data_IF_439888250328
#
_entry.id   IF_439888250328
#
_cell.length_a   1.000
_cell.length_b   1.000
_cell.length_c   1.000
_cell.angle_alpha   90.00
_cell.angle_beta   90.00
_cell.angle_gamma   90.00
#
_symmetry.space_group_name_H-M   'P 1'
#
loop_
_entity.id
_entity.type
_entity.pdbx_description
1 polymer ?
#
# COMPACT_ATOMS: atom_id res chain seq x y z
N UNK A 1 -7.40 5.36 19.64
CA UNK A 1 -6.95 3.71 19.06
C UNK A 1 -5.45 3.51 19.21
N UNK A 2 -4.08 5.07 18.62
CA UNK A 2 -2.79 4.65 18.77
C UNK A 2 -2.09 4.85 20.26
N UNK A 3 -2.85 5.41 21.06
CA UNK A 3 -2.22 5.38 22.53
C UNK A 3 -3.20 3.86 23.22
N UNK A 4 -3.98 4.21 23.07
CA UNK A 4 -4.40 2.41 23.33
C UNK A 4 -3.79 0.81 23.04
N UNK A 5 -2.85 0.98 21.79
CA UNK A 5 -1.97 -0.09 21.70
C UNK A 5 -0.89 0.08 22.35
N UNK A 6 -0.29 1.55 22.56
CA UNK A 6 1.17 1.64 22.74
C UNK A 6 0.60 1.08 24.53
N UNK A 7 0.00 1.56 25.35
CA UNK A 7 -0.67 1.42 26.43
C UNK A 7 -0.89 -0.48 26.78
N UNK A 8 -1.39 -0.85 25.65
CA UNK A 8 -1.52 -2.39 25.73
C UNK A 8 -0.11 -3.04 25.58
N UNK A 9 0.33 -2.79 24.24
CA UNK A 9 2.06 -3.01 24.54
C UNK A 9 3.19 -2.88 25.57
N UNK A 10 2.95 -1.51 26.51
CA UNK A 10 3.50 -1.02 27.35
C UNK A 10 3.14 -2.61 28.53
N UNK A 11 1.86 -2.55 29.13
CA UNK A 11 1.31 -3.44 30.14
C UNK A 11 1.99 -5.09 29.40
N UNK A 12 2.02 -5.15 28.66
CA UNK A 12 2.35 -6.78 27.77
C UNK A 12 3.51 -6.76 27.84
N UNK A 13 4.71 -5.57 27.63
CA UNK A 13 6.12 -5.73 27.97
C UNK A 13 6.24 -5.58 29.24
N UNK A 14 6.09 -5.38 30.44
CA UNK A 14 5.25 -5.13 31.82
C UNK A 14 5.70 -6.79 32.02
N UNK A 15 4.22 -7.37 31.44
CA UNK A 15 4.18 -8.52 32.23
C UNK A 15 5.38 -9.73 31.65
N UNK A 16 5.84 -9.36 30.54
CA UNK A 16 6.87 -10.21 30.08
C UNK A 16 7.95 -10.12 31.06
N UNK A 17 8.82 -8.87 30.91
CA UNK A 17 9.28 -8.45 31.83
C UNK A 17 9.87 -8.96 33.54
N UNK A 18 8.61 -9.02 34.44
CA UNK A 18 7.73 -9.46 35.51
C UNK A 18 8.12 -11.09 35.27
N UNK A 19 7.78 -11.63 33.89
CA UNK A 19 7.79 -13.47 33.88
C UNK A 19 8.91 -13.28 33.87
N UNK A 20 10.08 -12.80 33.35
CA UNK A 20 11.41 -13.43 32.86
C UNK A 20 11.99 -13.05 34.32
N UNK A 21 12.10 -12.18 35.52
CA UNK A 21 12.42 -11.89 36.61
C UNK A 21 12.11 -13.33 37.31
N UNK A 22 10.70 -13.42 37.28
CA UNK A 22 9.89 -14.83 37.99
C UNK A 22 11.05 -16.04 37.92
N UNK A 23 11.33 -16.57 36.37
CA UNK A 23 11.39 -17.48 36.02
C UNK A 23 13.29 -17.52 35.60
N UNK A 24 13.79 -16.56 35.97
CA UNK A 24 14.99 -16.33 35.22
C UNK A 24 15.82 -17.49 36.43
N UNK A 25 15.64 -18.40 37.30
CA UNK A 25 16.17 -19.57 38.06
C UNK A 25 16.64 -20.62 36.53
N UNK A 26 15.21 -20.83 35.87
CA UNK A 26 14.89 -21.73 35.27
C UNK A 26 15.37 -21.37 33.79
N UNK A 27 15.61 -19.99 33.33
CA UNK A 27 16.16 -19.34 31.94
C UNK A 27 17.45 -19.31 32.09
N UNK A 28 18.23 -19.33 33.42
CA UNK A 28 19.52 -19.30 33.30
C UNK A 28 20.08 -20.34 33.12
N UNK A 29 19.72 -21.83 33.29
CA UNK A 29 19.55 -23.14 32.73
C UNK A 29 20.24 -22.96 31.75
N UNK A 30 21.84 -23.81 31.25
CA UNK A 30 22.52 -23.52 30.21
C UNK A 30 22.04 -25.24 29.51
N UNK A 31 21.40 -25.18 28.43
CA UNK A 31 21.31 -25.68 27.52
C UNK A 31 22.49 -26.02 26.22
N UNK A 32 23.02 -27.11 26.13
CA UNK A 32 23.80 -27.71 25.08
C UNK A 32 22.87 -28.22 23.86
N UNK A 33 22.92 -27.04 22.32
CA UNK A 33 22.23 -27.69 21.27
C UNK A 33 22.67 -28.46 20.23
N UNK A 34 22.51 -29.82 20.34
CA UNK A 34 23.19 -30.85 19.31
C UNK A 34 22.17 -30.54 18.47
N UNK A 35 22.82 -30.70 16.95
CA UNK A 35 22.45 -31.25 15.53
C UNK A 35 23.25 -32.45 14.83
N UNK A 36 22.23 -33.12 15.07
CA UNK A 36 22.92 -34.27 14.83
C UNK A 36 22.48 -34.45 13.27
N UNK A 37 23.44 -34.00 12.54
CA UNK A 37 23.31 -34.10 10.98
C UNK A 37 23.82 -35.92 10.96
N UNK A 38 23.61 -36.67 9.91
CA UNK A 38 22.96 -37.78 9.73
C UNK A 38 24.78 -38.37 9.85
N UNK A 39 25.72 -37.88 9.32
CA UNK A 39 26.88 -37.81 9.47
C UNK A 39 27.85 -36.72 10.10
N UNK A 40 26.95 -36.08 10.93
CA UNK A 40 28.31 -35.26 11.76
C UNK A 40 27.60 -34.65 12.97
N UNK A 41 27.86 -34.78 14.01
CA UNK A 41 27.33 -34.31 15.61
C UNK A 41 27.81 -32.96 15.76
N UNK A 42 27.03 -31.98 15.55
CA UNK A 42 27.57 -30.67 15.72
C UNK A 42 26.89 -29.90 17.14
N UNK A 43 27.73 -29.93 18.32
CA UNK A 43 27.53 -29.54 19.51
C UNK A 43 27.38 -27.63 19.59
N UNK A 44 26.79 -27.09 19.90
CA UNK A 44 26.78 -25.82 20.25
C UNK A 44 27.75 -25.69 21.97
N UNK A 45 28.24 -24.52 21.98
CA UNK A 45 28.75 -24.16 23.46
C UNK A 45 27.06 -24.03 24.07
N UNK A 46 27.66 -24.25 25.79
CA UNK A 46 26.44 -24.49 26.60
C UNK A 46 25.56 -23.00 26.44
N UNK A 47 24.88 -22.44 26.04
CA UNK A 47 23.73 -21.40 26.10
C UNK A 47 23.13 -21.31 26.88
N UNK A 48 23.02 -20.34 27.80
CA UNK A 48 22.01 -19.95 28.65
C UNK A 48 20.46 -20.22 27.37
N UNK A 49 19.15 -20.68 28.78
CA UNK A 49 17.75 -20.45 27.69
C UNK A 49 17.27 -19.30 27.28
N UNK A 50 17.58 -18.28 28.07
CA UNK A 50 17.47 -16.65 27.94
C UNK A 50 17.79 -16.03 26.63
N UNK A 51 19.12 -16.47 26.50
CA UNK A 51 20.09 -16.07 25.18
C UNK A 51 18.84 -16.93 23.87
N UNK A 52 18.78 -18.02 23.65
CA UNK A 52 17.74 -18.49 22.45
C UNK A 52 16.44 -17.73 22.65
N UNK A 53 15.79 -17.72 23.73
CA UNK A 53 14.36 -16.73 23.71
C UNK A 53 14.80 -15.08 23.16
N UNK A 54 15.55 -14.90 23.74
CA UNK A 54 15.96 -13.30 23.21
C UNK A 54 16.67 -13.21 21.61
N UNK A 55 17.39 -13.75 21.43
CA UNK A 55 17.33 -14.30 19.77
C UNK A 55 16.18 -14.59 19.13
N UNK A 56 15.42 -15.45 19.37
CA UNK A 56 14.15 -16.05 18.55
C UNK A 56 13.20 -14.74 18.62
N UNK A 57 13.29 -13.47 19.81
CA UNK A 57 12.67 -12.99 19.87
C UNK A 57 12.69 -11.53 18.85
N UNK A 58 14.07 -11.20 19.21
CA UNK A 58 14.87 -10.19 17.98
C UNK A 58 14.63 -11.02 16.64
N UNK A 59 15.10 -11.81 16.12
CA UNK A 59 14.41 -12.33 14.88
C UNK A 59 13.11 -12.71 14.53
N UNK A 60 12.08 -12.68 15.60
CA UNK A 60 10.99 -12.55 15.25
C UNK A 60 10.47 -10.87 15.39
N UNK A 61 11.06 -10.20 15.73
CA UNK A 61 10.45 -8.41 15.82
C UNK A 61 11.12 -8.06 14.63
N UNK A 62 12.23 -8.33 13.74
CA UNK A 62 12.97 -8.38 12.50
C UNK A 62 11.95 -8.52 11.29
N UNK A 63 11.50 -10.27 11.72
CA UNK A 63 10.49 -10.51 10.51
C UNK A 63 9.16 -10.01 10.09
N UNK A 64 8.85 -9.58 11.40
CA UNK A 64 7.63 -8.97 11.88
C UNK A 64 7.59 -7.69 10.97
N UNK A 65 8.80 -6.57 11.27
CA UNK A 65 9.17 -5.19 10.80
C UNK A 65 9.38 -5.68 9.17
N UNK A 66 10.10 -6.55 8.78
CA UNK A 66 9.98 -6.40 7.01
C UNK A 66 9.07 -6.96 6.76
N UNK A 67 8.25 -7.84 6.87
CA UNK A 67 6.71 -7.95 6.73
C UNK A 67 5.77 -7.11 6.27
N UNK A 68 5.96 -6.37 7.71
CA UNK A 68 4.80 -4.33 7.89
C UNK A 68 5.48 -3.83 6.89
N UNK A 69 6.79 -3.65 6.53
CA UNK A 69 7.43 -2.80 5.68
C UNK A 69 6.81 -3.48 3.88
N UNK A 70 7.74 -4.36 3.27
CA UNK A 70 6.61 -5.11 2.45
C UNK A 70 5.22 -4.29 1.91
N UNK A 71 4.63 -4.88 3.21
CA UNK A 71 3.13 -4.64 3.00
C UNK A 71 2.41 -3.28 3.04
N UNK A 72 3.20 -2.15 3.93
CA UNK A 72 3.79 -0.92 3.21
C UNK A 72 3.77 -0.46 2.06
N UNK A 73 4.83 -1.32 1.19
CA UNK A 73 5.34 -0.66 -0.43
C UNK A 73 4.35 -1.13 -0.86
N UNK A 74 3.96 -2.70 -0.55
CA UNK A 74 2.53 -3.15 -1.59
C UNK A 74 1.33 -2.06 -1.77
N UNK A 75 0.83 -1.58 -0.79
CA UNK A 75 -0.20 -0.82 -0.45
C UNK A 75 -0.08 0.61 -1.09
N UNK A 76 1.42 1.36 -1.13
CA UNK A 76 2.19 2.52 -1.25
C UNK A 76 1.58 2.55 -2.81
N UNK A 77 1.92 1.04 -3.76
CA UNK A 77 2.06 0.95 -4.65
C UNK A 77 0.43 0.65 -5.83
N UNK A 78 -0.25 0.04 -4.57
CA UNK A 78 -1.40 -0.19 -5.10
C UNK A 78 -2.19 1.41 -4.92
N UNK A 79 -2.02 2.53 -4.45
CA UNK A 79 -2.79 3.46 -3.92
C UNK A 79 -1.89 4.40 -5.10
N UNK A 80 -0.58 3.91 -5.91
CA UNK A 80 -0.20 5.13 -6.84
C UNK A 80 -0.39 4.47 -8.04
N UNK A 81 -1.27 3.52 -8.32
CA UNK A 81 -1.85 2.78 -9.52
C UNK A 81 -2.78 3.29 -9.76
N UNK A 82 -4.09 3.34 -8.62
CA UNK A 82 -4.88 3.91 -8.44
C UNK A 82 -5.01 5.08 -8.79
N UNK A 83 -4.61 5.87 -8.07
CA UNK A 83 -4.30 7.64 -8.41
C UNK A 83 -3.86 7.77 -9.86
N UNK A 84 -2.88 6.90 -10.65
CA UNK A 84 -2.59 7.15 -12.06
C UNK A 84 -4.00 6.69 -12.64
N UNK A 85 -4.70 5.41 -12.59
CA UNK A 85 -6.13 5.40 -13.34
C UNK A 85 -7.03 6.68 -13.46
N UNK A 86 -7.37 7.24 -12.18
CA UNK A 86 -7.74 8.19 -11.98
C UNK A 86 -7.65 10.09 -13.01
N UNK A 87 -6.41 9.44 -13.05
CA UNK A 87 -5.79 11.14 -13.64
C UNK A 87 -5.76 10.46 -15.08
N UNK A 88 -5.76 9.24 -15.65
CA UNK A 88 -5.80 9.19 -17.01
C UNK A 88 -7.31 9.19 -17.44
N UNK A 89 -8.20 8.86 -16.51
CA UNK A 89 -9.82 8.99 -16.74
C UNK A 89 -10.40 10.41 -16.74
N UNK A 90 -9.64 11.07 -15.86
CA UNK A 90 -10.43 12.61 -15.90
C UNK A 90 -9.38 13.22 -17.12
N UNK A 91 -8.58 13.09 -17.63
CA UNK A 91 -7.85 13.33 -18.94
C UNK A 91 -9.00 12.99 -19.80
N UNK A 92 -9.20 12.21 -20.14
CA UNK A 92 -10.03 11.32 -21.25
C UNK A 92 -11.34 11.92 -21.30
N UNK A 93 -11.92 12.23 -19.96
CA UNK A 93 -13.06 12.91 -20.08
C UNK A 93 -13.51 14.38 -20.18
N UNK A 94 -12.09 14.96 -19.74
CA UNK A 94 -11.75 16.01 -20.29
C UNK A 94 -11.78 16.73 -21.73
N UNK A 95 -10.98 16.02 -22.63
CA UNK A 95 -10.23 15.32 -23.61
C UNK A 95 -11.82 15.29 -24.92
N UNK A 96 -12.73 14.64 -23.91
CA UNK A 96 -14.37 13.89 -24.70
C UNK A 96 -14.82 15.17 -23.94
N UNK A 97 -14.52 16.04 -23.36
CA UNK A 97 -15.56 17.53 -23.58
C UNK A 97 -14.64 18.87 -24.27
N UNK A 98 -13.89 18.44 -24.76
CA UNK A 98 -13.17 19.64 -25.65
C UNK A 98 -13.20 19.26 -26.51
N UNK A 99 -13.41 17.73 -27.63
CA UNK A 99 -13.30 17.46 -28.63
C UNK A 99 -14.28 16.79 -29.79
N UNK A 100 -15.94 16.92 -29.01
CA UNK A 100 -17.05 16.78 -30.02
C UNK A 100 -17.95 17.24 -29.25
N UNK A 101 -18.07 18.65 -28.84
CA UNK A 101 -19.20 19.76 -28.68
C UNK A 101 -19.08 21.16 -29.01
N UNK A 102 -17.83 20.97 -30.09
CA UNK A 102 -18.06 22.42 -31.14
C UNK A 102 -17.97 22.04 -32.74
N UNK A 103 -18.30 20.66 -32.53
CA UNK A 103 -18.63 20.81 -34.25
C UNK A 103 -20.22 20.63 -34.00
N UNK A 104 -20.92 20.65 -32.99
CA UNK A 104 -22.26 21.00 -33.10
C UNK A 104 -22.73 22.49 -33.77
N UNK A 105 -21.42 23.08 -33.24
CA UNK A 105 -22.08 24.62 -32.72
C UNK A 105 -21.72 25.53 -34.50
N UNK A 106 -21.41 24.61 -35.40
CA UNK A 106 -20.70 24.97 -36.55
C UNK A 106 -21.78 24.63 -37.67
N UNK A 107 -23.17 23.95 -37.20
CA UNK A 107 -23.98 23.73 -38.88
C UNK A 107 -23.64 25.16 -39.41
N UNK A 108 -23.57 24.96 -40.66
CA UNK A 108 -23.69 26.29 -41.62
C UNK A 108 -25.44 26.55 -41.37
N UNK A 109 -25.90 27.90 -41.18
CA UNK A 109 -26.56 28.86 -41.23
C UNK A 109 -27.17 28.59 -42.80
N UNK A 110 -28.46 27.75 -42.74
CA UNK A 110 -29.14 27.54 -43.98
C UNK A 110 -29.55 29.19 -44.84
N UNK A 111 -29.01 29.65 -45.58
CA UNK A 111 -28.97 31.15 -46.22
C UNK A 111 -29.90 30.28 -46.75
N UNK A 112 -31.14 30.74 -47.11
CA UNK A 112 -32.58 30.58 -48.00
C UNK A 112 -32.06 31.63 -48.83
N UNK A 113 -31.97 31.08 -50.15
CA UNK A 113 -31.97 31.42 -51.24
C UNK A 113 -33.24 31.58 -51.46
N UNK A 114 -33.65 32.74 -52.55
CA UNK A 114 -34.94 32.90 -53.81
C UNK A 114 -36.19 33.84 -52.56
N UNK A 115 -36.18 35.29 -53.30
CA UNK A 115 -37.29 35.79 -53.75
C UNK A 115 -36.73 36.16 -55.16
N UNK A 116 -37.49 35.64 -55.92
CA UNK A 116 -37.58 35.87 -57.30
C UNK A 116 -38.65 37.82 -57.69
N UNK A 117 -37.96 38.27 -57.96
CA UNK A 117 -38.49 39.72 -58.42
C UNK A 117 -38.99 39.63 -59.93
N UNK A 118 -39.80 39.73 -60.44
CA UNK A 118 -40.35 39.74 -61.71
C UNK A 118 -39.92 41.21 -62.14
N UNK A 119 -38.90 40.98 -63.21
CA UNK A 119 -38.39 42.55 -64.18
C UNK A 119 -39.63 42.90 -64.83
N UNK A 120 -40.01 44.25 -64.37
CA UNK A 120 -41.42 45.27 -64.76
C UNK A 120 -40.86 45.72 -66.29
N UNK A 121 -41.83 45.50 -67.40
CA UNK A 121 -41.23 45.82 -68.66
C UNK A 121 -41.55 47.69 -68.82
N UNK A 122 -40.79 48.29 -69.26
CA UNK A 122 -41.16 49.64 -69.59
C UNK A 122 -42.21 49.80 -70.63
N UNK A 123 -43.35 51.23 -70.31
CA UNK A 123 -44.11 51.18 -71.25
C UNK A 123 -44.84 52.71 -70.07
N UNK A 124 -45.29 53.97 -70.50
CA UNK A 124 -45.13 54.62 -71.94
C UNK A 124 -44.98 56.08 -71.44
#
# INVERSE_FOLDING_TARGET
>A
MRFIKVLLLVVVFFLCMVFFQQNTAELSQTITLKVDLLFQSWETIPLPIYFLILGAFVFGAFAVTFFFLLERVRLGSAIRKERKQLKKLEKEVTALRTNPLDEKAKLPEIEPESEGTPEKDTEA
#
